data_IF_406652365167
#
_entry.id   IF_406652365167
#
_cell.length_a   1.000
_cell.length_b   1.000
_cell.length_c   1.000
_cell.angle_alpha   90.00
_cell.angle_beta   90.00
_cell.angle_gamma   90.00
#
_symmetry.space_group_name_H-M   'P 1'
#
loop_
_entity.id
_entity.type
_entity.pdbx_description
1 polymer ?
#
# COMPACT_ATOMS: atom_id res chain seq x y z
N UNK A 1 13.14 8.42 14.45
CA UNK A 1 11.57 7.52 14.66
C UNK A 1 11.51 7.09 12.91
N UNK A 2 11.70 5.95 12.15
CA UNK A 2 11.47 5.47 10.80
C UNK A 2 10.23 4.93 10.55
N UNK A 3 9.01 5.89 10.75
CA UNK A 3 8.09 4.47 10.29
C UNK A 3 8.04 4.59 9.10
N UNK A 4 7.82 3.08 8.44
CA UNK A 4 7.37 2.52 7.11
C UNK A 4 6.25 2.46 7.39
N UNK A 5 5.43 2.27 5.97
CA UNK A 5 3.94 2.23 5.71
C UNK A 5 4.42 1.08 4.67
N UNK A 6 3.86 -0.33 5.04
CA UNK A 6 3.87 -0.73 3.18
C UNK A 6 2.42 -0.53 2.91
N UNK A 7 2.70 0.72 2.08
CA UNK A 7 1.20 0.75 1.01
C UNK A 7 1.10 -0.34 0.26
N UNK A 8 0.84 -1.72 0.43
CA UNK A 8 0.52 -2.39 -0.26
C UNK A 8 -0.67 -2.06 -1.02
N UNK A 9 -1.33 -1.39 -1.95
CA UNK A 9 -2.74 -0.63 -2.12
C UNK A 9 -3.37 -2.19 -2.23
N UNK A 10 -3.68 -2.68 -1.40
CA UNK A 10 -4.77 -3.61 -1.30
C UNK A 10 -5.03 -4.19 -2.41
N UNK A 11 -4.09 -5.12 -3.09
CA UNK A 11 -3.59 -6.17 -4.14
C UNK A 11 -4.08 -7.23 -3.42
N UNK A 12 -5.32 -7.77 -3.45
CA UNK A 12 -5.20 -9.28 -3.17
C UNK A 12 -4.14 -10.08 -4.26
N UNK A 13 -3.63 -10.42 -2.90
CA UNK A 13 -2.48 -11.17 -3.91
C UNK A 13 -2.77 -12.50 -4.28
N UNK A 14 -2.40 -12.41 -5.78
CA UNK A 14 -2.90 -13.06 -7.25
C UNK A 14 -2.04 -14.69 -6.62
N UNK A 15 -2.81 -15.55 -6.62
CA UNK A 15 -2.47 -17.29 -6.11
C UNK A 15 -0.95 -17.53 -7.47
N UNK A 16 0.05 -18.16 -7.27
CA UNK A 16 0.86 -18.73 -7.78
C UNK A 16 0.73 -20.11 -8.18
N UNK A 17 0.06 -20.70 -9.13
CA UNK A 17 -0.27 -21.82 -9.14
C UNK A 17 0.73 -22.71 -9.70
N UNK A 18 1.57 -23.38 -9.44
CA UNK A 18 2.40 -24.79 -9.60
C UNK A 18 2.05 -25.80 -9.95
N UNK A 19 2.48 -26.64 -11.61
CA UNK A 19 2.32 -27.89 -12.02
C UNK A 19 3.68 -28.73 -11.54
N UNK A 20 3.44 -29.71 -10.63
CA UNK A 20 4.57 -30.44 -9.95
C UNK A 20 5.11 -31.23 -11.19
N UNK A 21 6.03 -31.38 -11.83
CA UNK A 21 6.43 -32.82 -12.71
C UNK A 21 7.25 -33.75 -11.85
N UNK A 22 6.80 -35.13 -11.52
CA UNK A 22 7.53 -36.19 -11.17
C UNK A 22 8.75 -36.33 -11.44
N UNK A 23 9.85 -36.16 -10.66
CA UNK A 23 11.28 -36.71 -11.09
C UNK A 23 11.18 -38.22 -11.40
N UNK A 24 11.53 -38.79 -12.31
CA UNK A 24 11.37 -40.00 -12.89
C UNK A 24 12.39 -40.57 -12.59
N UNK A 25 12.76 -41.65 -11.38
CA UNK A 25 13.00 -42.37 -11.16
C UNK A 25 12.71 -43.79 -10.72
N UNK A 26 12.62 -44.60 -11.48
CA UNK A 26 12.15 -45.76 -11.38
C UNK A 26 10.37 -46.64 -11.13
N UNK A 27 9.20 -46.10 -11.86
CA UNK A 27 8.08 -46.70 -12.05
C UNK A 27 7.84 -45.97 -13.22
N UNK A 28 6.97 -46.86 -14.41
CA UNK A 28 6.31 -46.61 -15.62
C UNK A 28 5.12 -45.70 -14.77
N UNK A 29 4.68 -44.95 -13.73
CA UNK A 29 3.84 -44.56 -13.50
C UNK A 29 2.77 -42.98 -14.69
N UNK A 30 2.00 -43.82 -15.06
CA UNK A 30 1.17 -42.98 -16.17
C UNK A 30 1.64 -41.85 -15.76
N UNK A 31 2.45 -41.20 -17.02
CA UNK A 31 2.56 -39.59 -17.34
C UNK A 31 1.06 -39.14 -18.35
N UNK A 32 0.25 -38.46 -17.44
CA UNK A 32 -0.82 -37.80 -18.10
C UNK A 32 -0.74 -36.30 -18.80
N UNK A 33 0.70 -36.32 -18.75
CA UNK A 33 1.18 -35.00 -19.52
C UNK A 33 0.82 -33.74 -19.44
N UNK A 34 0.37 -33.02 -20.32
CA UNK A 34 -1.02 -31.58 -19.49
C UNK A 34 -2.41 -31.98 -19.28
N UNK A 35 -2.78 -33.13 -19.18
CA UNK A 35 -4.29 -33.24 -19.00
C UNK A 35 -4.28 -33.27 -17.83
N UNK A 36 -5.58 -32.05 -17.60
CA UNK A 36 -5.91 -31.76 -15.93
C UNK A 36 -4.54 -30.56 -15.59
N UNK A 37 -3.60 -30.05 -16.22
CA UNK A 37 -2.44 -29.09 -15.79
C UNK A 37 -2.98 -28.24 -14.93
N UNK A 38 -4.28 -27.96 -13.92
CA UNK A 38 -4.20 -26.73 -13.12
C UNK A 38 -3.40 -26.72 -12.17
N UNK A 39 -2.24 -26.01 -11.76
CA UNK A 39 -1.68 -25.93 -10.64
C UNK A 39 -2.18 -25.93 -9.66
N UNK A 40 -1.40 -26.09 -8.28
CA UNK A 40 -2.01 -25.85 -7.17
C UNK A 40 -0.99 -24.66 -6.79
N UNK A 41 -1.35 -24.06 -5.63
CA UNK A 41 -1.15 -22.37 -5.48
C UNK A 41 -0.19 -22.71 -4.56
N UNK A 42 0.90 -22.39 -4.85
CA UNK A 42 2.67 -22.67 -4.40
C UNK A 42 3.03 -21.32 -2.88
N UNK A 43 2.25 -19.78 -3.88
CA UNK A 43 2.47 -19.00 -3.12
C UNK A 43 1.78 -17.79 -3.67
N UNK A 44 2.03 -16.44 -2.97
CA UNK A 44 1.19 -15.30 -3.72
C UNK A 44 2.13 -13.76 -4.27
N UNK A 45 1.61 -13.53 -5.26
CA UNK A 45 2.40 -13.00 -5.96
C UNK A 45 1.91 -11.25 -5.82
N UNK A 46 2.19 -10.04 -5.62
CA UNK A 46 1.83 -8.97 -5.57
C UNK A 46 2.38 -8.35 -7.24
N UNK A 47 1.13 -7.31 -8.11
CA UNK A 47 1.32 -7.16 -9.54
C UNK A 47 1.66 -5.93 -9.31
N UNK A 48 2.73 -5.37 -10.03
CA UNK A 48 3.18 -3.81 -9.99
C UNK A 48 2.88 -3.20 -11.55
N UNK A 49 2.54 -2.13 -11.13
CA UNK A 49 2.48 -1.59 -12.91
C UNK A 49 3.90 -0.52 -12.75
N UNK A 50 4.57 0.37 -13.93
CA UNK A 50 4.93 0.99 -14.23
C UNK A 50 4.85 2.14 -13.48
N UNK A 51 5.74 2.76 -12.57
CA UNK A 51 5.45 4.17 -11.67
C UNK A 51 4.85 3.68 -10.25
N UNK A 52 3.90 2.76 -10.05
CA UNK A 52 3.20 1.99 -8.97
C UNK A 52 4.64 1.88 -7.83
N UNK A 53 4.43 2.80 -6.51
CA UNK A 53 4.96 2.55 -5.28
C UNK A 53 5.15 1.34 -4.82
N UNK A 54 6.23 0.57 -4.34
CA UNK A 54 6.47 -0.51 -3.66
C UNK A 54 6.37 -0.33 -2.57
N UNK A 55 7.23 0.71 -1.57
CA UNK A 55 7.70 0.96 -0.65
C UNK A 55 7.48 2.45 -0.03
N UNK A 56 7.29 2.56 0.70
CA UNK A 56 7.28 4.01 1.32
C UNK A 56 7.61 4.41 2.52
N UNK A 57 8.51 5.12 3.34
CA UNK A 57 9.33 5.76 4.38
C UNK A 57 9.61 6.93 4.35
N UNK A 58 8.94 7.34 5.63
CA UNK A 58 8.69 8.36 6.23
C UNK A 58 10.85 8.90 6.59
N UNK A 59 11.32 9.24 6.11
CA UNK A 59 12.98 9.38 6.55
C UNK A 59 13.62 11.11 6.54
N UNK A 60 14.73 10.99 7.29
CA UNK A 60 15.40 12.55 7.20
C UNK A 60 15.60 12.32 5.74
N UNK A 61 15.95 14.48 5.25
CA UNK A 61 16.23 14.68 4.06
C UNK A 61 17.92 14.48 4.12
N UNK A 62 18.56 13.21 4.11
CA UNK A 62 20.22 13.04 3.76
C UNK A 62 19.80 11.88 3.18
N UNK A 63 18.72 11.17 3.18
CA UNK A 63 19.10 10.28 1.89
C UNK A 63 18.32 10.26 0.65
N UNK A 64 18.55 11.20 -0.31
CA UNK A 64 17.58 11.87 -1.19
C UNK A 64 17.84 11.47 -2.28
N UNK A 65 19.28 11.10 -2.28
CA UNK A 65 20.25 10.68 -3.86
C UNK A 65 19.46 9.57 -4.85
N UNK A 66 18.89 8.76 -3.84
CA UNK A 66 18.28 7.39 -3.86
C UNK A 66 16.49 7.24 -3.95
N UNK A 67 15.68 8.14 -3.65
CA UNK A 67 15.03 7.59 -3.41
C UNK A 67 14.30 9.28 -4.02
N UNK A 68 12.83 8.86 -4.56
CA UNK A 68 12.19 9.64 -5.25
C UNK A 68 11.24 10.25 -3.90
N UNK A 69 11.44 11.80 -3.68
CA UNK A 69 10.52 12.27 -2.44
C UNK A 69 9.43 12.32 -3.36
N UNK A 70 8.57 12.71 -2.20
CA UNK A 70 6.91 13.02 -2.42
C UNK A 70 7.19 14.51 -1.65
N UNK A 71 6.49 15.24 -2.32
CA UNK A 71 6.29 16.97 -2.23
C UNK A 71 5.00 16.30 -0.99
N UNK A 72 4.23 15.16 -0.74
CA UNK A 72 3.13 15.32 0.12
C UNK A 72 3.66 15.37 1.68
N UNK A 73 2.42 15.58 2.63
CA UNK A 73 2.94 14.98 4.00
C UNK A 73 2.90 14.34 4.47
N UNK A 74 4.17 13.43 4.43
CA UNK A 74 3.97 11.83 4.92
C UNK A 74 3.20 10.73 3.88
N UNK A 75 2.33 10.37 4.48
CA UNK A 75 1.26 9.30 3.59
C UNK A 75 0.25 9.66 3.51
N UNK A 76 -0.16 11.11 3.54
CA UNK A 76 -0.81 11.97 3.41
C UNK A 76 -1.07 11.75 2.36
N UNK A 77 -2.51 11.97 1.83
CA UNK A 77 -2.58 12.80 -0.04
C UNK A 77 -2.42 13.81 -0.08
N UNK A 78 -2.35 14.99 1.14
CA UNK A 78 -1.96 16.78 1.33
C UNK A 78 -0.39 17.15 1.03
N UNK A 79 -0.03 17.97 0.47
CA UNK A 79 1.30 18.66 0.29
C UNK A 79 1.53 19.13 1.43
N UNK A 80 2.91 19.01 1.96
CA UNK A 80 3.71 19.64 3.12
C UNK A 80 3.31 21.15 3.18
N UNK A 81 3.57 21.49 2.25
CA UNK A 81 3.50 23.07 2.26
C UNK A 81 2.16 23.85 2.98
N UNK A 82 0.66 23.07 2.37
CA UNK A 82 -0.28 23.55 2.66
C UNK A 82 -1.01 22.48 4.11
N UNK A 83 -0.13 21.40 4.40
CA UNK A 83 -0.84 20.81 5.32
C UNK A 83 -1.31 21.36 6.81
N UNK A 84 0.47 22.23 7.06
CA UNK A 84 0.25 23.17 8.81
C UNK A 84 -1.19 23.42 8.61
N UNK A 85 -1.48 24.63 7.49
CA UNK A 85 -2.03 25.68 7.14
C UNK A 85 -3.48 25.33 7.66
N UNK A 86 -3.90 24.01 6.69
CA UNK A 86 -5.37 23.05 6.90
C UNK A 86 -5.37 22.55 8.10
N UNK A 87 -4.18 22.43 9.02
CA UNK A 87 -4.19 21.65 10.47
C UNK A 87 -4.94 23.01 11.57
N UNK A 88 -3.91 23.88 10.76
CA UNK A 88 -4.55 25.39 12.14
C UNK A 88 -5.70 25.62 12.01
N UNK A 89 -6.29 25.90 10.34
CA UNK A 89 -7.84 25.55 10.19
C UNK A 89 -8.55 24.66 10.74
N UNK A 90 -7.98 24.16 11.35
CA UNK A 90 -8.90 22.62 12.14
C UNK A 90 -9.68 22.07 10.61
N UNK A 91 -9.13 22.19 9.84
CA UNK A 91 -9.94 21.28 8.50
C UNK A 91 -9.20 19.62 8.36
N UNK A 92 -8.18 19.71 9.09
CA UNK A 92 -7.33 18.36 9.56
C UNK A 92 -7.07 18.42 10.51
N UNK A 93 -7.30 16.59 11.04
CA UNK A 93 -7.67 16.51 12.57
C UNK A 93 -6.41 15.15 12.51
N UNK A 94 -5.38 14.95 13.19
CA UNK A 94 -4.64 14.00 13.10
C UNK A 94 -4.84 12.88 14.09
N UNK A 95 -5.04 11.50 12.99
CA UNK A 95 -5.81 10.18 13.64
C UNK A 95 -4.94 9.56 13.74
N UNK A 96 -3.42 9.95 14.73
CA UNK A 96 -2.80 8.64 14.76
C UNK A 96 -1.39 8.94 13.50
N UNK A 97 -2.08 7.85 12.81
CA UNK A 97 -1.10 7.74 12.10
C UNK A 97 -1.37 8.50 10.48
N UNK A 98 -2.47 8.82 10.66
CA UNK A 98 -2.86 9.58 9.42
C UNK A 98 -3.88 10.33 9.65
N UNK A 99 -4.50 10.72 8.71
CA UNK A 99 -5.44 12.49 9.47
C UNK A 99 -6.79 12.25 8.92
N UNK A 100 -7.87 12.97 9.33
CA UNK A 100 -9.01 13.12 8.91
C UNK A 100 -9.07 14.28 8.19
N UNK A 101 -10.08 14.45 7.41
CA UNK A 101 -10.31 15.60 6.52
C UNK A 101 -11.72 15.86 7.33
N UNK A 102 -11.65 17.27 7.53
CA UNK A 102 -13.50 17.38 7.72
C UNK A 102 -13.90 18.34 6.53
N UNK A 103 -14.90 17.82 6.09
CA UNK A 103 -15.38 19.10 4.91
C UNK A 103 -16.17 20.22 5.32
N UNK A 104 -16.45 21.24 4.45
CA UNK A 104 -17.90 22.09 5.04
C UNK A 104 -19.05 21.38 4.84
N UNK A 105 -19.10 20.13 4.82
CA UNK A 105 -20.63 19.95 4.79
C UNK A 105 -21.03 18.28 5.63
N UNK A 106 -21.90 19.03 6.55
CA UNK A 106 -21.73 18.10 7.37
C UNK A 106 -22.66 18.65 8.60
N UNK A 107 -22.95 18.34 9.77
CA UNK A 107 -24.20 18.92 10.76
C UNK A 107 -23.35 19.76 11.41
N UNK A 108 -24.11 21.16 11.56
CA UNK A 108 -23.66 22.30 11.93
C UNK A 108 -22.87 22.40 13.50
N UNK A 109 -23.33 21.19 14.23
CA UNK A 109 -23.48 21.21 15.57
C UNK A 109 -21.70 20.69 15.76
N UNK A 110 -21.50 19.18 14.82
CA UNK A 110 -20.33 19.01 14.86
C UNK A 110 -19.23 20.16 14.06
N UNK A 111 -19.26 20.87 13.54
CA UNK A 111 -18.12 21.85 13.16
C UNK A 111 -18.27 22.82 13.94
N UNK A 112 -19.22 23.55 14.78
CA UNK A 112 -19.26 24.48 16.01
C UNK A 112 -18.38 23.17 17.08
N UNK A 113 -18.56 22.23 17.34
CA UNK A 113 -17.72 21.68 18.40
C UNK A 113 -16.28 21.76 17.94
N UNK A 114 -15.85 21.60 16.78
CA UNK A 114 -14.53 21.65 16.15
C UNK A 114 -14.08 23.17 16.37
N UNK A 115 -14.59 24.31 16.02
CA UNK A 115 -14.17 24.95 16.11
C UNK A 115 -14.56 26.35 17.74
N UNK A 116 -15.47 26.15 18.25
CA UNK A 116 -14.68 25.89 19.64
C UNK A 116 -13.59 25.94 20.21
#
# INVERSE_FOLDING_TARGET
>A
YCKSSNTFPQMLGTPLNVTKLLKCVSFPQLQTGMRGAFGKPQGTVARVHIGQVIMSIRTKLQNKEHIHISKKWGFTKFNADEFENMVAEKRLIPDGCGVKYIPNRGPLDKWRALHS
#
